data_IF_025918215174
#
_entry.id   IF_025918215174
#
_cell.length_a   1.000
_cell.length_b   1.000
_cell.length_c   1.000
_cell.angle_alpha   90.00
_cell.angle_beta   90.00
_cell.angle_gamma   90.00
#
_symmetry.space_group_name_H-M   'P 1'
#
loop_
_entity.id
_entity.type
_entity.pdbx_description
1 polymer ?
#
# COMPACT_ATOMS: atom_id res chain seq x y z
N UNK A 1 24.83 20.53 -6.80
CA UNK A 1 24.70 20.27 -5.12
C UNK A 1 23.76 19.17 -5.36
N UNK A 2 24.40 18.07 -5.14
CA UNK A 2 23.46 16.99 -5.03
C UNK A 2 22.72 16.86 -3.63
N UNK A 3 21.20 16.54 -4.08
CA UNK A 3 20.01 16.73 -3.22
C UNK A 3 20.48 15.46 -1.78
N UNK A 4 20.81 15.97 -0.69
CA UNK A 4 20.58 14.97 0.65
C UNK A 4 19.64 13.80 0.46
N UNK A 5 20.63 12.68 0.34
CA UNK A 5 19.67 11.49 -0.04
C UNK A 5 18.31 11.26 1.29
N UNK A 6 17.20 11.54 0.59
CA UNK A 6 16.15 11.33 1.58
C UNK A 6 15.97 9.71 1.63
N UNK A 7 15.40 9.84 3.61
CA UNK A 7 15.67 8.06 4.15
C UNK A 7 14.74 7.30 3.06
N UNK A 8 15.52 6.22 2.77
CA UNK A 8 14.74 5.48 2.22
C UNK A 8 13.66 4.48 2.87
N UNK A 9 12.45 4.60 2.64
CA UNK A 9 11.18 3.98 3.31
C UNK A 9 10.85 2.76 2.74
N UNK A 10 11.63 1.42 2.87
CA UNK A 10 10.99 0.87 1.85
C UNK A 10 9.57 -0.21 2.07
N UNK A 11 8.53 -0.49 1.41
CA UNK A 11 7.42 -0.83 1.70
C UNK A 11 7.14 -1.76 0.35
N UNK A 12 6.02 -2.63 0.68
CA UNK A 12 5.47 -3.30 0.17
C UNK A 12 3.82 -3.29 -0.43
N UNK A 13 3.08 -3.48 -1.28
CA UNK A 13 1.92 -3.59 -1.90
C UNK A 13 1.71 -4.98 -1.98
N UNK A 14 0.63 -5.36 -0.77
CA UNK A 14 -0.18 -6.42 -0.48
C UNK A 14 -1.32 -6.49 -0.87
N UNK A 15 -2.06 -7.60 -1.71
CA UNK A 15 -3.38 -7.86 -2.63
C UNK A 15 -4.15 -9.23 -1.68
N UNK A 16 -4.93 -9.14 -1.33
CA UNK A 16 -6.14 -10.38 -1.20
C UNK A 16 -7.29 -10.63 -1.92
N UNK A 17 -7.44 -11.97 -2.40
CA UNK A 17 -8.70 -11.98 -3.32
C UNK A 17 -9.11 -13.28 -2.78
N UNK A 18 -8.55 -14.01 -2.03
CA UNK A 18 -9.26 -15.15 -1.77
C UNK A 18 -8.76 -15.88 -0.57
N UNK A 19 -8.35 -14.77 0.85
CA UNK A 19 -8.16 -15.11 2.03
C UNK A 19 -6.73 -15.21 2.14
N UNK A 20 -5.75 -15.33 1.35
CA UNK A 20 -4.12 -14.95 1.92
C UNK A 20 -3.46 -13.53 0.98
N UNK A 21 -2.75 -13.01 2.02
CA UNK A 21 -2.28 -11.46 1.14
C UNK A 21 -0.72 -12.53 0.65
N UNK A 22 -0.53 -11.49 -0.71
CA UNK A 22 0.29 -11.99 -1.57
C UNK A 22 0.80 -10.45 -1.73
N UNK A 23 2.13 -10.47 -2.08
CA UNK A 23 3.21 -9.29 -2.50
C UNK A 23 3.10 -8.97 -4.12
N UNK A 24 2.52 -7.79 -4.20
CA UNK A 24 2.66 -7.24 -5.72
C UNK A 24 3.93 -6.31 -6.38
N UNK A 25 4.20 -5.65 -5.64
CA UNK A 25 5.45 -4.85 -5.74
C UNK A 25 5.99 -4.65 -4.43
N UNK A 26 7.13 -4.00 -4.60
CA UNK A 26 8.11 -3.16 -3.21
C UNK A 26 8.09 -1.74 -3.83
N UNK A 27 7.83 -0.72 -3.01
CA UNK A 27 8.05 0.67 -3.56
C UNK A 27 8.69 1.25 -2.38
N UNK A 28 9.32 2.69 -2.55
CA UNK A 28 9.73 3.36 -1.54
C UNK A 28 8.67 4.46 -1.21
N UNK A 29 8.45 4.23 0.08
CA UNK A 29 7.11 5.24 0.69
C UNK A 29 7.46 6.61 0.40
N UNK A 30 8.77 7.18 0.62
CA UNK A 30 9.62 8.36 0.69
C UNK A 30 9.61 9.25 -0.69
N UNK A 31 9.08 8.00 -1.74
CA UNK A 31 9.16 8.84 -2.61
C UNK A 31 7.44 9.12 -2.87
N UNK A 32 7.09 9.84 -3.11
CA UNK A 32 5.53 10.63 -2.88
C UNK A 32 5.05 10.66 -4.09
N UNK A 33 6.07 10.70 -5.22
CA UNK A 33 4.93 10.57 -6.53
C UNK A 33 4.81 8.63 -6.44
N UNK A 34 5.40 7.59 -6.86
CA UNK A 34 6.13 6.83 -6.23
C UNK A 34 4.26 6.26 -5.36
N UNK A 35 4.54 6.77 -4.57
CA UNK A 35 3.63 6.52 -3.61
C UNK A 35 1.86 6.71 -3.53
N UNK A 36 1.90 7.99 -4.59
CA UNK A 36 0.99 8.55 -5.13
C UNK A 36 0.00 7.67 -6.25
N UNK A 37 1.20 7.19 -7.39
CA UNK A 37 0.88 6.45 -8.05
C UNK A 37 0.48 5.13 -8.21
N UNK A 38 1.04 4.49 -6.70
CA UNK A 38 0.51 3.06 -6.53
C UNK A 38 -0.65 3.32 -5.71
N UNK A 39 -1.22 4.27 -5.10
CA UNK A 39 -2.11 4.37 -4.58
C UNK A 39 -3.46 4.15 -5.12
N UNK A 40 -3.39 5.61 -6.50
CA UNK A 40 -4.38 5.76 -7.23
C UNK A 40 -4.43 4.69 -8.29
N UNK A 41 -3.48 3.54 -8.74
CA UNK A 41 -3.63 3.02 -9.44
C UNK A 41 -4.33 1.35 -8.70
N UNK A 42 -4.18 1.21 -7.45
CA UNK A 42 -4.84 0.07 -6.45
C UNK A 42 -6.25 0.70 -6.78
N UNK A 43 -7.33 1.87 -6.55
CA UNK A 43 -8.31 2.36 -6.60
C UNK A 43 -8.81 2.27 -7.85
N UNK A 44 -8.35 2.35 -8.91
CA UNK A 44 -8.97 1.91 -10.30
C UNK A 44 -9.03 0.37 -10.13
N UNK A 45 -8.42 -0.62 -9.50
CA UNK A 45 -8.40 -2.01 -9.68
C UNK A 45 -9.47 -1.99 -8.40
N UNK A 46 -9.58 -2.02 -7.77
CA UNK A 46 -10.76 -2.02 -6.55
C UNK A 46 -12.41 -1.56 -7.47
N UNK A 47 -12.06 -0.57 -8.41
CA UNK A 47 -13.30 0.26 -8.97
C UNK A 47 -13.93 -1.30 -9.73
N UNK A 48 -12.88 -1.96 -10.54
CA UNK A 48 -13.01 -2.97 -11.03
C UNK A 48 -13.68 -4.43 -10.19
N UNK A 49 -12.61 -4.81 -9.72
CA UNK A 49 -13.23 -5.63 -8.58
C UNK A 49 -13.33 -5.44 -6.74
N UNK A 50 -14.48 -4.95 -6.61
CA UNK A 50 -14.68 -4.85 -5.55
C UNK A 50 -14.45 -6.17 -4.17
N UNK A 51 -13.64 -7.26 -4.47
CA UNK A 51 -14.09 -8.52 -3.72
C UNK A 51 -12.04 -7.93 -3.22
N UNK A 52 -11.46 -7.72 -4.13
CA UNK A 52 -9.85 -7.70 -3.76
C UNK A 52 -10.13 -6.67 -2.64
N UNK A 53 -9.22 -6.80 -1.68
CA UNK A 53 -8.58 -6.05 -0.30
C UNK A 53 -6.88 -5.91 -0.80
N UNK A 54 -6.46 -4.55 -0.23
CA UNK A 54 -5.23 -4.05 -0.68
C UNK A 54 -4.82 -3.45 0.46
N UNK A 55 -3.67 -3.84 1.03
CA UNK A 55 -2.86 -3.24 1.92
C UNK A 55 -1.33 -2.46 1.94
N UNK A 56 -1.03 -2.01 1.82
CA UNK A 56 0.69 -1.17 2.59
C UNK A 56 1.10 -1.82 3.67
N UNK A 57 1.93 -2.43 3.41
CA UNK A 57 2.95 -2.67 4.73
C UNK A 57 4.51 -2.55 4.58
N UNK A 58 5.11 -2.78 5.94
CA UNK A 58 6.62 -2.81 6.11
C UNK A 58 7.05 -4.37 5.33
N UNK A 59 8.04 -4.30 4.99
CA UNK A 59 9.14 -5.52 4.20
C UNK A 59 9.32 -6.19 5.88
N UNK A 60 8.90 -6.51 6.76
CA UNK A 60 9.86 -6.55 7.73
C UNK A 60 8.83 -8.08 7.42
N UNK A 61 9.49 -9.20 8.27
CA UNK A 61 9.26 -10.53 8.44
C UNK A 61 8.09 -10.90 8.73
N UNK A 62 7.16 -9.78 9.95
CA UNK A 62 6.09 -10.05 10.15
C UNK A 62 5.57 -8.15 9.69
N UNK A 63 4.72 -8.04 8.86
CA UNK A 63 4.44 -7.16 8.04
C UNK A 63 3.63 -5.89 8.91
N UNK A 64 3.85 -4.72 9.33
CA UNK A 64 3.35 -3.57 10.20
C UNK A 64 2.24 -3.27 9.18
N UNK A 65 1.11 -2.96 8.82
CA UNK A 65 0.00 -2.70 7.78
C UNK A 65 -0.07 -1.31 8.13
N UNK A 66 0.24 -0.32 7.35
CA UNK A 66 0.15 1.27 7.57
C UNK A 66 -0.34 2.11 7.03
N UNK A 67 -1.71 0.87 5.40
CA UNK A 67 -2.81 1.54 4.82
C UNK A 67 -3.48 0.37 4.29
N UNK A 68 -4.74 0.62 4.24
CA UNK A 68 -5.66 -0.52 3.68
C UNK A 68 -6.69 -0.17 2.99
N UNK A 69 -7.54 -0.63 2.08
CA UNK A 69 -8.03 -0.41 1.13
C UNK A 69 -8.84 -1.54 1.11
N UNK A 70 -10.74 -1.65 1.05
CA UNK A 70 -11.50 -3.02 0.62
C UNK A 70 -12.43 -2.94 0.76
N UNK A 71 -13.45 -3.71 1.05
CA UNK A 71 -15.01 -3.48 1.28
C UNK A 71 -15.71 -3.02 2.78
N UNK A 72 -14.64 -2.72 3.73
CA UNK A 72 -14.44 -2.42 4.55
C UNK A 72 -14.50 -0.82 5.12
N UNK A 73 -14.17 -0.46 4.11
CA UNK A 73 -13.29 0.89 3.84
C UNK A 73 -13.96 1.39 2.56
N UNK A 74 -15.25 0.81 2.22
CA UNK A 74 -15.90 1.63 0.80
C UNK A 74 -14.85 2.10 -0.33
N UNK A 75 -13.72 1.59 -0.14
CA UNK A 75 -12.89 1.72 -1.76
C UNK A 75 -11.88 2.66 -1.12
N UNK A 76 -11.58 3.31 0.01
CA UNK A 76 -10.63 4.36 0.48
C UNK A 76 -9.84 3.84 1.22
N UNK A 77 -8.69 4.54 1.16
CA UNK A 77 -7.32 4.10 1.72
C UNK A 77 -7.66 4.92 3.12
N UNK A 78 -7.46 4.04 4.06
CA UNK A 78 -7.25 3.96 5.67
C UNK A 78 -6.45 3.88 6.29
N UNK A 79 -5.53 4.95 6.55
CA UNK A 79 -4.64 4.76 7.16
C UNK A 79 -4.42 4.81 8.87
N UNK A 80 -3.65 3.53 9.61
CA UNK A 80 -3.62 2.94 10.89
C UNK A 80 -3.30 4.47 11.42
N UNK A 81 -3.87 4.69 12.43
CA UNK A 81 -3.82 5.96 12.99
C UNK A 81 -2.53 5.00 14.01
N UNK A 82 -1.45 5.63 14.26
CA UNK A 82 -0.76 5.41 15.75
C UNK A 82 -1.74 5.30 16.79
N UNK A 83 -1.30 3.72 17.31
CA UNK A 83 -1.86 3.65 18.75
C UNK A 83 -0.72 3.80 19.65
#
# INVERSE_FOLDING_TARGET
>A
MTASGAPIRPVQLQVNTAGAWKTVLHFNASDDMAAAQVQEAVEVLYQVDQRTRWRITTCDRVPLVLRHLGSHTYGVWISRSEA
#
